data_IF_190589945324
#
_entry.id   IF_190589945324
#
_cell.length_a   1.000
_cell.length_b   1.000
_cell.length_c   1.000
_cell.angle_alpha   90.00
_cell.angle_beta   90.00
_cell.angle_gamma   90.00
#
_symmetry.space_group_name_H-M   'P 1'
#
loop_
_entity.id
_entity.type
_entity.pdbx_description
1 polymer ?
#
# COMPACT_ATOMS: atom_id res chain seq x y z
N UNK A 1 6.47 -7.80 -3.18
CA UNK A 1 5.01 -7.50 -3.20
C UNK A 1 4.08 -8.73 -4.47
N UNK A 2 2.94 -8.72 -4.30
CA UNK A 2 2.27 -9.42 -5.46
C UNK A 2 0.37 -9.05 -5.19
N UNK A 3 -0.52 -8.73 -6.80
CA UNK A 3 -1.44 -8.72 -6.28
C UNK A 3 -2.13 -9.72 -7.57
N UNK A 4 -3.28 -10.50 -6.84
CA UNK A 4 -3.85 -11.14 -7.98
C UNK A 4 -5.24 -10.32 -8.50
N UNK A 5 -5.13 -10.95 -10.00
CA UNK A 5 -6.23 -10.19 -10.87
C UNK A 5 -7.75 -11.09 -11.02
N UNK A 6 -8.58 -10.62 -11.19
CA UNK A 6 -9.94 -11.38 -11.22
C UNK A 6 -10.27 -12.67 -11.82
N UNK A 7 -9.00 -12.92 -13.33
CA UNK A 7 -8.84 -13.54 -14.02
C UNK A 7 -7.77 -15.18 -13.27
N UNK A 8 -7.18 -14.64 -12.29
CA UNK A 8 -6.03 -15.01 -11.59
C UNK A 8 -5.06 -14.94 -12.07
N UNK A 9 -4.44 -14.69 -12.89
CA UNK A 9 -3.15 -13.98 -13.13
C UNK A 9 -2.52 -13.23 -11.86
N UNK A 10 -1.55 -13.32 -12.00
CA UNK A 10 -0.56 -12.53 -10.87
C UNK A 10 0.38 -11.32 -11.15
N UNK A 11 0.35 -10.02 -10.29
CA UNK A 11 1.47 -9.13 -10.85
C UNK A 11 2.23 -9.53 -9.26
N UNK A 12 3.62 -9.73 -10.05
CA UNK A 12 4.31 -9.86 -8.84
C UNK A 12 5.63 -9.23 -8.79
N UNK A 13 6.14 -9.01 -8.23
CA UNK A 13 7.47 -8.10 -8.00
C UNK A 13 7.64 -6.88 -6.49
N UNK A 14 7.79 -5.85 -6.36
CA UNK A 14 8.89 -5.14 -7.40
C UNK A 14 10.47 -5.96 -6.66
N UNK A 15 11.46 -5.18 -7.32
CA UNK A 15 13.17 -5.52 -7.22
C UNK A 15 13.40 -3.64 -6.91
N UNK A 16 14.42 -3.05 -6.23
CA UNK A 16 14.59 -2.23 -5.91
C UNK A 16 15.85 -2.14 -5.96
N UNK A 17 16.39 -0.67 -7.33
CA UNK A 17 17.97 -0.34 -7.46
C UNK A 17 17.92 1.02 -7.90
N UNK A 18 19.01 1.30 -7.18
CA UNK A 18 19.23 2.93 -7.28
C UNK A 18 20.68 3.27 -8.06
N UNK A 19 20.53 3.94 -9.22
CA UNK A 19 21.40 4.73 -9.98
C UNK A 19 21.48 6.29 -10.43
N UNK A 20 22.19 7.01 -10.39
CA UNK A 20 22.21 8.19 -10.91
C UNK A 20 21.50 7.76 -12.58
N UNK A 21 21.92 6.96 -13.20
CA UNK A 21 21.51 6.66 -14.48
C UNK A 21 21.14 5.22 -14.60
N UNK A 22 19.61 4.57 -14.33
CA UNK A 22 19.39 3.21 -14.54
C UNK A 22 20.01 2.91 -15.55
N UNK A 23 20.45 1.17 -15.59
CA UNK A 23 20.89 0.45 -16.79
C UNK A 23 19.46 0.33 -17.39
N UNK A 24 19.41 0.33 -18.86
CA UNK A 24 18.07 -0.27 -19.70
C UNK A 24 18.34 -1.59 -19.89
N UNK A 25 19.24 -2.21 -19.64
CA UNK A 25 18.79 -4.06 -19.73
C UNK A 25 18.71 -4.22 -17.78
N UNK A 26 18.11 -5.91 -17.83
CA UNK A 26 17.81 -6.55 -16.90
C UNK A 26 18.51 -7.38 -16.17
N UNK A 27 18.85 -7.67 -15.25
CA UNK A 27 19.01 -8.84 -14.81
C UNK A 27 18.00 -10.35 -14.49
N UNK A 28 18.28 -11.31 -15.45
CA UNK A 28 17.49 -12.13 -15.31
C UNK A 28 17.67 -12.78 -14.17
N UNK A 29 18.29 -13.06 -13.54
CA UNK A 29 18.74 -13.52 -12.01
C UNK A 29 17.90 -12.74 -10.78
N UNK A 30 17.35 -11.48 -10.45
CA UNK A 30 16.02 -11.47 -10.02
C UNK A 30 14.57 -11.59 -10.11
N UNK A 31 14.56 -11.58 -11.42
CA UNK A 31 13.12 -12.11 -11.88
C UNK A 31 13.26 -13.83 -11.48
N UNK A 32 14.08 -14.27 -11.94
CA UNK A 32 14.22 -15.87 -11.61
C UNK A 32 14.06 -16.49 -9.66
N UNK A 33 14.88 -15.17 -9.06
CA UNK A 33 14.47 -15.04 -7.83
C UNK A 33 12.80 -14.86 -7.24
N UNK A 34 12.26 -13.62 -8.08
CA UNK A 34 11.08 -13.43 -7.85
C UNK A 34 9.84 -14.38 -7.74
N UNK A 35 10.07 -14.91 -9.19
CA UNK A 35 9.42 -16.25 -9.62
C UNK A 35 9.54 -17.17 -8.73
N UNK A 36 10.72 -17.92 -8.37
CA UNK A 36 10.63 -19.38 -7.57
C UNK A 36 10.15 -18.66 -6.32
N UNK A 37 10.61 -17.62 -5.37
CA UNK A 37 9.85 -17.16 -4.43
C UNK A 37 8.75 -17.30 -4.09
N UNK A 38 8.04 -16.26 -5.00
CA UNK A 38 6.50 -16.71 -5.20
C UNK A 38 5.38 -17.46 -4.99
N UNK A 39 5.95 -18.48 -6.21
CA UNK A 39 5.69 -20.01 -6.65
C UNK A 39 5.95 -20.48 -5.16
N UNK A 40 7.14 -20.66 -4.35
CA UNK A 40 6.97 -21.27 -3.10
C UNK A 40 6.55 -20.77 -1.81
N UNK A 41 6.19 -19.09 -1.68
CA UNK A 41 5.24 -18.70 -0.73
C UNK A 41 3.93 -18.95 -0.97
N UNK A 42 3.17 -19.18 -2.09
CA UNK A 42 2.08 -19.37 -2.83
C UNK A 42 1.95 -21.05 -3.00
N UNK A 43 2.90 -21.97 -2.74
CA UNK A 43 2.37 -23.11 -2.82
C UNK A 43 1.95 -23.32 -4.13
N UNK A 44 2.40 -22.60 -5.15
CA UNK A 44 1.50 -22.91 -6.81
C UNK A 44 2.74 -23.31 -7.52
N UNK A 45 2.11 -24.37 -8.27
CA UNK A 45 3.57 -24.66 -9.46
C UNK A 45 4.28 -23.84 -10.02
N UNK A 46 5.30 -24.06 -11.13
CA UNK A 46 5.93 -23.03 -11.31
C UNK A 46 5.42 -21.88 -12.50
N UNK A 47 5.20 -20.49 -12.51
CA UNK A 47 4.83 -19.86 -13.13
C UNK A 47 5.18 -19.14 -13.95
N UNK A 48 4.13 -19.38 -15.26
CA UNK A 48 4.39 -18.58 -16.22
C UNK A 48 4.60 -16.92 -16.91
N UNK A 49 5.63 -16.44 -16.97
CA UNK A 49 5.35 -15.14 -17.64
C UNK A 49 4.91 -15.03 -18.90
N UNK A 50 3.85 -13.68 -18.40
CA UNK A 50 3.19 -13.49 -19.70
C UNK A 50 3.53 -12.29 -20.31
N UNK A 51 4.10 -11.26 -19.06
CA UNK A 51 4.27 -9.94 -19.94
C UNK A 51 5.63 -9.49 -18.72
N UNK A 52 6.30 -9.06 -19.25
CA UNK A 52 7.57 -7.92 -18.22
C UNK A 52 7.01 -6.51 -18.38
N UNK A 53 7.22 -6.13 -17.60
CA UNK A 53 7.03 -4.22 -17.94
C UNK A 53 8.45 -4.17 -16.62
N UNK A 54 9.24 -2.87 -16.82
CA UNK A 54 10.43 -2.47 -15.72
C UNK A 54 9.22 -0.53 -15.64
N UNK A 55 9.56 -0.36 -14.24
CA UNK A 55 9.50 0.99 -13.82
C UNK A 55 10.68 1.71 -13.37
N UNK A 56 10.69 3.13 -13.56
CA UNK A 56 11.75 3.48 -13.02
C UNK A 56 11.76 4.71 -12.11
N UNK A 57 11.71 4.52 -11.32
CA UNK A 57 10.85 5.54 -10.07
C UNK A 57 11.93 7.09 -9.87
N UNK A 58 11.52 8.04 -9.99
CA UNK A 58 12.54 8.95 -9.73
C UNK A 58 13.16 8.87 -7.97
N UNK A 59 14.14 9.41 -7.62
CA UNK A 59 14.78 8.93 -6.22
C UNK A 59 15.56 10.44 -6.02
N UNK A 60 15.73 10.87 -5.10
CA UNK A 60 16.37 11.80 -4.37
C UNK A 60 16.66 12.00 -3.05
N UNK A 61 17.70 12.58 -2.26
CA UNK A 61 17.55 12.20 -0.79
C UNK A 61 17.21 13.32 0.08
N UNK A 62 16.08 13.83 -0.87
CA UNK A 62 15.59 14.85 -0.18
C UNK A 62 13.78 14.91 -0.51
N UNK A 63 12.99 15.08 -0.21
CA UNK A 63 11.60 15.37 -0.66
C UNK A 63 11.54 16.23 -2.10
N UNK A 64 11.00 14.92 -3.01
CA UNK A 64 10.88 15.80 -4.84
C UNK A 64 9.53 16.69 -4.15
N UNK A 65 8.98 17.00 -3.70
CA UNK A 65 7.71 17.93 -3.34
C UNK A 65 8.28 18.91 -2.38
N UNK A 66 9.09 20.33 -2.96
CA UNK A 66 8.62 21.79 -2.80
C UNK A 66 8.19 22.59 -2.95
N UNK A 67 6.41 22.03 -2.54
CA UNK A 67 5.47 22.78 -2.61
C UNK A 67 4.77 23.62 -1.67
N UNK A 68 4.82 24.49 -1.86
CA UNK A 68 3.65 25.40 -0.55
C UNK A 68 2.84 24.86 0.46
N UNK A 69 1.81 23.89 -0.50
CA UNK A 69 0.76 23.16 -0.07
C UNK A 69 1.36 22.40 1.06
N UNK A 70 1.99 22.05 1.52
CA UNK A 70 2.38 21.64 3.13
C UNK A 70 1.94 22.87 4.01
N UNK A 71 2.15 23.97 3.56
CA UNK A 71 1.87 24.99 4.44
C UNK A 71 0.49 25.17 4.40
N UNK A 72 -0.19 24.29 3.74
CA UNK A 72 -2.09 24.76 3.85
C UNK A 72 -2.50 23.34 4.39
N UNK A 73 -1.16 22.04 4.84
CA UNK A 73 -1.47 21.13 5.82
C UNK A 73 -1.93 21.19 6.89
N UNK A 74 -3.28 22.03 7.38
CA UNK A 74 -3.14 22.12 8.97
C UNK A 74 -3.22 20.75 9.72
N UNK A 75 -2.21 20.16 9.86
CA UNK A 75 -1.76 18.98 10.75
C UNK A 75 -2.81 19.24 11.87
N UNK A 76 -2.85 20.06 12.93
CA UNK A 76 -3.44 20.44 14.10
C UNK A 76 -5.17 20.29 13.83
N UNK A 77 -5.52 21.15 12.65
CA UNK A 77 -7.12 21.29 12.60
C UNK A 77 -7.39 19.08 12.06
N UNK A 78 -6.71 18.89 11.08
CA UNK A 78 -7.09 17.54 10.75
C UNK A 78 -7.09 16.73 11.93
N UNK A 79 -6.05 16.46 13.28
CA UNK A 79 -6.26 15.55 14.24
C UNK A 79 -7.52 15.82 15.67
N UNK A 80 -7.75 17.58 15.18
CA UNK A 80 -9.65 17.86 15.85
C UNK A 80 -10.69 17.27 15.39
N UNK A 81 -10.32 17.15 14.19
CA UNK A 81 -11.83 16.82 13.35
C UNK A 81 -11.38 15.09 13.58
N UNK A 82 -10.41 14.42 13.68
CA UNK A 82 -10.83 13.10 13.90
C UNK A 82 -11.22 13.07 15.53
N UNK A 83 -10.60 13.79 16.26
CA UNK A 83 -10.70 13.16 17.50
C UNK A 83 -12.27 13.53 18.19
N UNK A 84 -12.88 14.74 17.23
CA UNK A 84 -14.02 14.96 17.32
C UNK A 84 -14.98 13.79 16.96
N UNK A 85 -15.03 13.01 15.74
CA UNK A 85 -15.42 12.29 15.17
C UNK A 85 -15.50 10.99 15.88
N UNK A 86 -14.41 10.64 16.53
CA UNK A 86 -14.25 9.85 16.99
C UNK A 86 -15.02 9.39 18.72
N UNK A 87 -15.26 10.80 19.23
CA UNK A 87 -15.41 11.07 20.56
C UNK A 87 -17.29 10.57 20.33
N UNK A 88 -17.18 11.14 19.00
CA UNK A 88 -19.14 11.23 18.81
C UNK A 88 -19.39 10.02 18.45
N UNK A 89 -18.68 9.09 17.77
CA UNK A 89 -19.06 7.70 17.82
C UNK A 89 -19.05 6.99 18.76
N UNK A 90 -17.99 7.36 19.69
CA UNK A 90 -17.89 6.42 20.81
C UNK A 90 -19.56 6.69 21.66
N UNK A 91 -20.02 8.26 21.19
CA UNK A 91 -20.55 8.24 22.41
C UNK A 91 -22.21 7.93 22.02
N UNK A 92 -22.47 7.98 20.54
CA UNK A 92 -23.59 7.06 19.81
C UNK A 92 -23.33 5.86 20.57
N UNK A 93 -22.29 4.93 20.35
CA UNK A 93 -22.62 3.84 20.72
C UNK A 93 -22.85 3.57 21.88
N UNK A 94 -22.16 4.14 22.75
CA UNK A 94 -22.49 4.49 24.32
C UNK A 94 -24.10 4.57 24.88
N UNK A 95 -24.88 5.73 24.28
CA UNK A 95 -26.00 5.88 23.74
C UNK A 95 -26.83 4.21 23.23
N UNK A 96 -26.09 4.27 22.35
CA UNK A 96 -26.84 3.42 21.38
C UNK A 96 -27.18 1.67 22.81
N UNK A 97 -26.06 1.23 23.25
CA UNK A 97 -26.30 0.48 24.20
C UNK A 97 -26.76 0.82 25.53
N UNK A 98 -26.77 1.94 25.80
CA UNK A 98 -27.76 2.04 26.77
C UNK A 98 -29.00 1.77 26.71
N UNK A 99 -29.59 2.79 25.84
CA UNK A 99 -30.66 2.47 24.91
C UNK A 99 -31.43 0.83 25.45
N UNK A 100 -30.36 0.44 24.39
CA UNK A 100 -30.72 -1.32 24.21
C UNK A 100 -31.05 -1.91 25.43
N UNK A 101 -30.46 -1.75 26.30
CA UNK A 101 -30.04 -2.12 27.83
C UNK A 101 -31.19 -1.66 28.55
N UNK A 102 -31.80 -0.79 28.33
CA UNK A 102 -33.39 -0.18 28.96
C UNK A 102 -34.32 -0.49 28.73
N UNK A 103 -34.27 -0.65 26.78
CA UNK A 103 -35.39 -1.33 26.42
C UNK A 103 -35.95 -2.80 26.34
N UNK A 104 -34.96 -3.38 26.38
CA UNK A 104 -34.26 -4.94 26.68
C UNK A 104 -34.99 -5.45 27.97
N UNK A 105 -34.87 -4.94 29.16
CA UNK A 105 -35.43 -5.25 30.48
C UNK A 105 -36.54 -4.68 30.36
#
# INVERSE_FOLDING_TARGET
>A
MFTQRPDGDLVIGDTHAYATTPDPFGSDELDRHVLAETARLLGAGPLAVRERWRGVYASAPEPFLVNQSIKLFRFGEMITHLAVAMVLVVAVDRLSAHVRRRIGA
#
